data_IF_755736379138
#
_entry.id   IF_755736379138
#
_cell.length_a   1.000
_cell.length_b   1.000
_cell.length_c   1.000
_cell.angle_alpha   90.00
_cell.angle_beta   90.00
_cell.angle_gamma   90.00
#
_symmetry.space_group_name_H-M   'P 1'
#
loop_
_entity.id
_entity.type
_entity.pdbx_description
1 polymer ?
#
# COMPACT_ATOMS: atom_id res chain seq x y z
N UNK A 1 -5.15 -35.03 -21.98
CA UNK A 1 -3.98 -34.76 -20.65
C UNK A 1 -4.42 -33.59 -19.87
N UNK A 2 -4.56 -33.83 -18.44
CA UNK A 2 -5.04 -33.16 -17.73
C UNK A 2 -4.20 -32.24 -16.96
N UNK A 3 -3.72 -31.41 -17.27
CA UNK A 3 -2.96 -30.60 -16.25
C UNK A 3 -3.75 -30.03 -15.11
N UNK A 4 -3.01 -31.03 -13.97
CA UNK A 4 -3.50 -30.67 -12.75
C UNK A 4 -3.19 -29.25 -11.94
N UNK A 5 -4.12 -28.22 -12.09
CA UNK A 5 -4.20 -26.84 -11.77
C UNK A 5 -3.75 -27.07 -10.28
N UNK A 6 -2.68 -26.67 -9.81
CA UNK A 6 -2.83 -26.29 -8.49
C UNK A 6 -4.09 -24.95 -8.33
N UNK A 7 -4.68 -25.33 -7.17
CA UNK A 7 -5.58 -24.21 -6.81
C UNK A 7 -4.98 -22.39 -6.66
N UNK A 8 -4.69 -21.59 -7.58
CA UNK A 8 -4.16 -20.62 -7.75
C UNK A 8 -4.19 -19.82 -6.33
N UNK A 9 -2.70 -19.82 -5.21
CA UNK A 9 -3.12 -19.67 -4.25
C UNK A 9 -3.79 -17.93 -4.12
N UNK A 10 -3.68 -17.14 -5.28
CA UNK A 10 -4.33 -15.51 -5.15
C UNK A 10 -5.53 -16.06 -6.39
N UNK A 11 -6.18 -14.63 -5.88
CA UNK A 11 -7.13 -14.38 -7.20
C UNK A 11 -6.95 -14.01 -8.32
N UNK A 12 -7.41 -14.15 -9.87
CA UNK A 12 -6.66 -13.29 -10.75
C UNK A 12 -6.84 -12.05 -10.76
N UNK A 13 -6.26 -11.21 -10.81
CA UNK A 13 -6.64 -9.88 -11.11
C UNK A 13 -5.75 -9.27 -13.00
N UNK A 14 -6.57 -7.72 -12.72
CA UNK A 14 -6.28 -7.56 -14.25
C UNK A 14 -5.43 -6.12 -13.82
N UNK A 15 -4.68 -5.39 -13.96
CA UNK A 15 -3.84 -3.93 -14.87
C UNK A 15 -4.36 -3.70 -15.41
N UNK A 16 -5.24 -2.06 -15.11
CA UNK A 16 -5.43 -1.34 -15.63
C UNK A 16 -4.32 -0.25 -16.15
N UNK A 17 -3.32 0.33 -17.42
CA UNK A 17 -2.57 0.79 -18.11
C UNK A 17 -3.28 2.27 -17.69
N UNK A 18 -3.62 2.86 -16.64
CA UNK A 18 -3.79 4.61 -16.76
C UNK A 18 -2.89 5.00 -15.69
N UNK A 19 -3.07 5.90 -15.40
CA UNK A 19 -2.48 7.04 -14.26
C UNK A 19 -3.61 7.82 -13.39
N UNK A 20 -3.29 6.63 -12.32
CA UNK A 20 -2.41 6.28 -11.50
C UNK A 20 -2.89 4.59 -11.83
N UNK A 21 -1.38 3.84 -11.75
CA UNK A 21 -1.52 2.28 -12.08
C UNK A 21 -2.19 1.53 -11.18
N UNK A 22 -2.99 0.87 -11.80
CA UNK A 22 -4.54 0.60 -10.90
C UNK A 22 -4.64 -1.16 -11.41
N UNK A 23 -4.72 -2.01 -10.44
CA UNK A 23 -5.40 -2.96 -10.33
C UNK A 23 -6.51 -3.72 -9.92
N UNK A 24 -7.67 -4.42 -10.74
CA UNK A 24 -8.17 -5.13 -9.70
C UNK A 24 -8.72 -6.30 -10.06
N UNK A 25 -8.89 -6.75 -8.28
CA UNK A 25 -9.09 -8.36 -8.62
C UNK A 25 -10.87 -8.48 -8.06
N UNK A 26 -11.41 -9.65 -7.82
CA UNK A 26 -12.82 -9.95 -7.68
C UNK A 26 -12.37 -11.09 -6.95
N UNK A 27 -13.00 -11.09 -5.55
CA UNK A 27 -13.19 -12.36 -4.85
C UNK A 27 -14.03 -13.04 -4.83
N UNK A 28 -14.17 -14.34 -3.98
CA UNK A 28 -14.90 -15.53 -4.42
C UNK A 28 -16.16 -14.79 -4.02
N UNK A 29 -16.18 -13.95 -2.99
CA UNK A 29 -17.70 -13.26 -2.07
C UNK A 29 -17.75 -12.57 -3.00
N UNK A 30 -17.58 -11.75 -4.64
CA UNK A 30 -17.95 -11.07 -5.27
C UNK A 30 -17.29 -9.45 -5.45
N UNK A 31 -16.96 -9.50 -3.57
CA UNK A 31 -16.21 -8.25 -3.86
C UNK A 31 -15.22 -7.97 -4.15
N UNK A 32 -15.08 -6.42 -5.29
CA UNK A 32 -14.05 -6.19 -5.86
C UNK A 32 -13.16 -5.15 -5.58
N UNK A 33 -12.17 -5.73 -5.23
CA UNK A 33 -10.81 -4.87 -4.83
C UNK A 33 -9.90 -3.43 -6.14
N UNK A 34 -10.03 -2.55 -5.28
CA UNK A 34 -8.99 -1.96 -6.31
C UNK A 34 -7.84 -1.43 -5.82
N UNK A 35 -6.72 -1.48 -6.01
CA UNK A 35 -5.46 -1.20 -5.39
C UNK A 35 -4.65 -0.26 -6.55
N UNK A 36 -4.28 1.09 -5.95
CA UNK A 36 -3.53 1.71 -6.60
C UNK A 36 -2.48 2.45 -6.22
N UNK A 37 -1.39 2.50 -7.16
CA UNK A 37 -0.27 2.90 -6.80
C UNK A 37 -0.10 4.57 -7.76
N UNK A 38 -0.47 5.47 -6.62
CA UNK A 38 -0.92 6.89 -7.29
C UNK A 38 0.64 7.58 -6.99
N UNK A 39 0.89 8.21 -7.85
CA UNK A 39 2.12 9.52 -8.11
C UNK A 39 1.86 10.21 -6.95
N UNK A 40 2.65 10.40 -6.35
CA UNK A 40 2.54 11.67 -5.14
C UNK A 40 4.09 12.32 -4.95
N UNK A 41 3.93 12.99 -5.74
CA UNK A 41 5.65 13.77 -5.97
C UNK A 41 6.04 15.04 -4.92
N UNK A 42 4.91 15.33 -4.25
CA UNK A 42 4.98 16.10 -3.17
C UNK A 42 5.64 16.08 -1.55
N UNK A 43 5.14 14.52 -1.37
CA UNK A 43 4.99 14.30 -0.26
C UNK A 43 6.59 14.78 0.58
N UNK A 44 8.00 14.41 -0.36
CA UNK A 44 8.77 14.34 0.55
C UNK A 44 9.37 16.18 -0.01
N UNK A 45 8.22 17.04 -0.48
CA UNK A 45 8.65 18.35 -1.17
C UNK A 45 8.91 18.59 -2.56
N UNK A 46 8.26 19.84 -3.07
CA UNK A 46 8.33 19.85 -4.21
C UNK A 46 9.35 19.64 -5.07
N UNK A 47 10.59 19.99 -4.56
CA UNK A 47 12.50 19.43 -4.96
C UNK A 47 13.00 18.69 -4.54
N UNK A 48 12.55 17.59 -4.04
CA UNK A 48 12.90 16.23 -3.22
C UNK A 48 13.24 15.21 -4.89
N UNK A 49 14.64 15.15 -4.57
CA UNK A 49 15.16 13.91 -6.07
C UNK A 49 14.08 12.79 -6.05
N UNK A 50 13.25 12.59 -4.92
CA UNK A 50 12.81 11.37 -5.22
C UNK A 50 11.42 11.42 -5.84
N UNK A 51 10.77 12.79 -6.37
CA UNK A 51 9.55 12.88 -6.50
C UNK A 51 8.89 12.10 -7.67
N UNK A 52 9.54 11.83 -8.88
CA UNK A 52 8.86 10.85 -9.29
C UNK A 52 8.82 9.12 -9.36
N UNK A 53 9.64 8.59 -7.84
CA UNK A 53 9.51 7.70 -7.54
C UNK A 53 8.63 7.20 -6.42
N UNK A 54 8.39 8.49 -5.82
CA UNK A 54 6.97 8.60 -4.62
C UNK A 54 5.98 7.94 -4.86
N UNK A 55 4.86 6.99 -4.98
CA UNK A 55 3.77 6.84 -4.80
C UNK A 55 2.83 5.89 -3.46
N UNK A 56 1.72 6.73 -3.91
CA UNK A 56 0.63 6.29 -3.04
C UNK A 56 0.37 5.01 -2.76
N UNK A 57 -0.09 3.97 -2.17
CA UNK A 57 -0.46 2.64 -1.59
C UNK A 57 -2.00 2.93 -1.08
N UNK A 58 -2.90 2.68 -2.57
CA UNK A 58 -4.25 2.96 -2.06
C UNK A 58 -5.25 2.03 -2.57
N UNK A 59 -5.81 1.36 -1.31
CA UNK A 59 -6.71 0.31 -1.45
C UNK A 59 -7.90 0.57 -0.75
N UNK A 60 -8.87 0.14 -1.97
CA UNK A 60 -10.14 0.10 -2.33
C UNK A 60 -11.31 -1.10 -2.36
N UNK A 61 -12.07 -0.92 -1.79
CA UNK A 61 -13.50 -2.08 -2.08
C UNK A 61 -14.47 -0.99 -2.71
N UNK A 62 -14.27 -1.40 -4.38
CA UNK A 62 -15.02 -0.49 -5.13
C UNK A 62 -15.97 -0.81 -5.67
N UNK A 63 -16.37 -2.49 -5.39
CA UNK A 63 -17.66 -3.25 -5.57
C UNK A 63 -17.74 -4.05 -4.41
N UNK A 64 -19.23 -4.61 -4.09
CA UNK A 64 -19.24 -5.57 -3.16
C UNK A 64 -20.76 -5.57 -2.75
N UNK A 65 -21.44 -7.10 -2.60
CA UNK A 65 -22.63 -7.43 -2.28
C UNK A 65 -23.29 -6.62 -0.81
N UNK A 66 -24.60 -6.08 -1.48
CA UNK A 66 -25.39 -5.66 -0.25
C UNK A 66 -25.50 -6.01 0.69
N UNK A 67 -25.00 -5.80 1.85
CA UNK A 67 -25.24 -6.09 3.60
C UNK A 67 -24.13 -7.12 3.35
N UNK A 68 -23.41 -7.57 2.32
CA UNK A 68 -21.57 -8.35 2.60
C UNK A 68 -20.52 -7.70 3.35
N UNK A 69 -20.47 -7.40 4.81
CA UNK A 69 -19.45 -6.74 5.31
C UNK A 69 -18.35 -7.93 4.75
N UNK A 70 -16.86 -7.40 4.15
CA UNK A 70 -15.61 -8.74 3.86
C UNK A 70 -15.58 -9.27 5.08
N UNK A 71 -16.02 -10.76 4.29
CA UNK A 71 -15.41 -11.67 5.72
C UNK A 71 -13.74 -11.78 5.59
N UNK A 72 -13.23 -12.42 6.25
CA UNK A 72 -12.02 -12.69 6.61
C UNK A 72 -11.43 -13.99 5.48
N UNK A 73 -11.12 -13.47 4.16
CA UNK A 73 -10.36 -13.78 3.22
C UNK A 73 -8.68 -14.62 2.92
N UNK A 74 -8.69 -15.45 3.23
CA UNK A 74 -7.38 -15.87 3.23
C UNK A 74 -6.44 -15.79 1.95
N UNK A 75 -7.22 -15.44 1.03
CA UNK A 75 -6.18 -15.59 -0.68
C UNK A 75 -6.41 -13.66 -1.33
N UNK A 76 -7.20 -13.26 -0.32
CA UNK A 76 -7.12 -11.73 -0.45
C UNK A 76 -5.76 -11.19 -0.07
N UNK A 77 -5.64 -11.85 0.83
CA UNK A 77 -3.95 -11.01 1.50
C UNK A 77 -2.24 -11.67 0.69
N UNK A 78 -2.47 -12.63 -0.12
CA UNK A 78 -1.52 -13.09 -1.16
C UNK A 78 -2.20 -12.38 -2.19
N UNK A 79 -3.07 -12.15 -2.50
CA UNK A 79 -3.39 -11.71 -3.96
C UNK A 79 -2.77 -10.14 -4.04
N UNK A 80 -3.37 -9.44 -2.90
CA UNK A 80 -2.31 -7.66 -2.65
C UNK A 80 -1.08 -8.10 -2.76
N UNK A 81 -0.03 -8.58 -1.94
CA UNK A 81 1.02 -9.21 -1.95
C UNK A 81 1.62 -9.28 -3.64
N UNK A 82 1.49 -10.46 -4.24
CA UNK A 82 1.48 -10.29 -5.78
C UNK A 82 1.14 -9.10 -6.39
N UNK A 83 0.34 -8.65 -6.38
CA UNK A 83 -0.22 -7.23 -7.11
C UNK A 83 1.31 -6.13 -6.66
N UNK A 84 1.37 -6.24 -5.64
CA UNK A 84 2.79 -5.13 -5.11
C UNK A 84 3.95 -5.68 -5.54
N UNK A 85 4.08 -6.77 -5.51
CA UNK A 85 5.12 -7.35 -6.05
C UNK A 85 5.41 -7.34 -7.81
N UNK A 86 4.21 -7.53 -8.78
CA UNK A 86 4.38 -7.20 -9.78
C UNK A 86 4.46 -5.25 -10.26
N UNK A 87 4.20 -5.00 -8.80
CA UNK A 87 4.29 -3.26 -9.70
C UNK A 87 5.85 -2.88 -9.07
N UNK A 88 6.54 -3.70 -8.22
CA UNK A 88 8.02 -3.26 -8.16
C UNK A 88 9.07 -4.23 -8.84
N UNK A 89 8.69 -4.91 -9.97
CA UNK A 89 8.99 -5.60 -10.61
C UNK A 89 9.86 -4.50 -11.84
N UNK A 90 8.73 -3.33 -12.11
CA UNK A 90 8.62 -2.74 -12.67
C UNK A 90 9.83 -1.72 -12.65
N UNK A 91 10.74 -1.44 -11.10
CA UNK A 91 11.30 -0.21 -10.64
C UNK A 91 12.09 -0.43 -9.35
N UNK A 92 13.10 -0.89 -8.99
CA UNK A 92 13.88 -0.64 -7.86
C UNK A 92 14.25 0.81 -7.01
N UNK A 93 13.61 1.85 -7.98
CA UNK A 93 14.05 3.31 -7.02
C UNK A 93 12.31 3.48 -6.42
N UNK A 94 11.58 2.37 -6.67
CA UNK A 94 9.72 2.92 -6.29
C UNK A 94 10.01 3.36 -4.66
N UNK A 95 9.57 4.24 -4.41
CA UNK A 95 9.13 4.61 -3.00
C UNK A 95 7.73 4.54 -2.92
N UNK A 96 7.14 3.53 -1.90
CA UNK A 96 5.57 3.58 -1.98
C UNK A 96 5.07 4.03 -0.49
N UNK A 97 4.62 4.93 -0.14
CA UNK A 97 3.66 5.19 0.90
C UNK A 97 2.70 4.86 1.59
N UNK A 98 2.01 4.18 2.57
CA UNK A 98 0.91 3.94 2.59
C UNK A 98 0.46 4.75 3.81
N UNK A 99 -0.28 5.40 3.77
CA UNK A 99 -1.78 6.03 5.24
C UNK A 99 -2.48 5.49 5.51
N UNK A 100 -2.79 5.20 6.53
CA UNK A 100 -4.47 4.73 6.79
C UNK A 100 -5.25 5.79 6.89
N UNK A 101 -6.40 5.70 5.88
CA UNK A 101 -7.70 6.56 6.48
C UNK A 101 -8.22 6.46 7.51
N UNK A 102 -8.34 7.49 7.59
CA UNK A 102 -8.60 7.86 9.44
C UNK A 102 -10.53 8.09 9.26
N UNK A 103 -11.07 8.79 8.15
CA UNK A 103 -12.32 9.48 8.21
C UNK A 103 -13.24 8.80 9.03
N UNK A 104 -13.16 7.47 9.02
CA UNK A 104 -14.14 6.29 9.35
C UNK A 104 -14.44 5.88 11.04
N UNK A 105 -12.76 6.59 12.01
CA UNK A 105 -12.03 5.99 13.03
C UNK A 105 -11.68 4.37 13.14
N UNK A 106 -11.52 3.79 12.08
CA UNK A 106 -11.33 2.30 11.45
C UNK A 106 -9.66 2.19 11.29
N UNK A 107 -8.94 2.77 11.14
CA UNK A 107 -7.72 3.29 10.83
C UNK A 107 -6.60 1.94 11.64
N UNK A 108 -6.77 1.78 12.76
CA UNK A 108 -6.35 0.70 13.38
C UNK A 108 -6.56 -0.60 12.96
N UNK A 109 -7.77 -0.75 12.48
CA UNK A 109 -8.15 -2.35 11.70
C UNK A 109 -7.26 -2.23 10.40
N UNK A 110 -7.45 -0.96 9.48
CA UNK A 110 -6.67 -0.98 8.16
C UNK A 110 -5.08 -1.14 8.75
N UNK A 111 -4.85 -0.70 9.51
CA UNK A 111 -3.28 -0.83 9.84
C UNK A 111 -3.37 -2.60 10.40
N UNK A 112 -3.81 -3.20 10.88
CA UNK A 112 -3.73 -4.64 10.86
C UNK A 112 -4.00 -5.36 9.45
N UNK A 113 -4.64 -4.79 8.90
CA UNK A 113 -4.91 -5.91 7.66
C UNK A 113 -3.56 -5.55 7.14
N UNK A 114 -3.49 -4.19 6.63
CA UNK A 114 -2.17 -3.55 5.98
C UNK A 114 -0.93 -4.69 6.92
N UNK A 115 -0.63 -5.01 8.22
CA UNK A 115 0.31 -6.23 8.15
C UNK A 115 0.47 -7.09 7.74
N UNK A 116 -0.60 -7.82 7.84
CA UNK A 116 -0.82 -9.20 7.19
C UNK A 116 -0.81 -9.03 6.13
N UNK A 117 -0.81 -8.35 4.75
CA UNK A 117 -0.72 -8.16 3.98
C UNK A 117 1.01 -8.01 3.73
N UNK A 118 1.49 -7.43 4.53
CA UNK A 118 3.09 -7.31 4.14
C UNK A 118 3.71 -8.39 4.36
N UNK A 119 3.10 -9.04 5.87
CA UNK A 119 4.15 -10.14 6.05
C UNK A 119 3.88 -11.94 5.24
N UNK A 120 3.00 -11.66 4.14
CA UNK A 120 2.75 -12.32 2.88
C UNK A 120 3.81 -11.68 1.77
N UNK A 121 4.01 -10.80 1.64
CA UNK A 121 4.85 -9.95 0.80
C UNK A 121 6.07 -10.04 0.85
N UNK A 122 6.65 -10.52 1.80
CA UNK A 122 7.81 -11.11 2.71
C UNK A 122 9.46 -10.43 2.09
N UNK A 123 9.44 -9.79 3.40
CA UNK A 123 10.36 -8.59 3.01
C UNK A 123 11.78 -8.64 2.70
N UNK A 124 11.97 -9.96 2.12
CA UNK A 124 13.80 -10.02 1.91
C UNK A 124 14.32 -9.12 1.10
N UNK A 125 13.59 -8.72 0.19
CA UNK A 125 14.36 -7.66 -1.55
C UNK A 125 13.56 -6.44 -1.14
N UNK A 126 12.66 -6.47 0.31
CA UNK A 126 12.30 -4.90 0.37
C UNK A 126 12.05 -4.42 1.88
N UNK A 127 12.63 -3.13 2.08
CA UNK A 127 12.43 -2.65 3.12
C UNK A 127 10.96 -2.17 3.91
N UNK A 128 10.78 -2.37 5.38
CA UNK A 128 9.70 -1.40 5.63
C UNK A 128 10.06 -0.59 6.43
N UNK A 129 9.71 0.62 7.22
CA UNK A 129 9.48 1.36 8.02
C UNK A 129 8.48 1.98 8.26
N UNK A 130 8.14 1.97 9.68
CA UNK A 130 6.73 2.39 10.09
C UNK A 130 6.60 3.44 11.48
N UNK A 131 5.67 4.46 10.98
CA UNK A 131 5.26 5.74 11.85
C UNK A 131 4.42 5.72 12.23
N UNK A 132 4.02 6.00 13.52
CA UNK A 132 2.37 6.84 13.77
C UNK A 132 2.93 8.44 14.36
N UNK A 133 1.55 8.69 13.31
CA UNK A 133 1.67 10.35 14.72
C UNK A 133 0.23 10.70 14.73
N UNK A 134 0.52 11.24 15.55
CA UNK A 134 -1.17 11.33 16.58
C UNK A 134 -1.17 13.36 15.61
N UNK A 135 -2.34 13.63 15.19
CA UNK A 135 -2.89 15.23 15.34
C UNK A 135 -3.38 15.39 16.39
N UNK A 136 -2.97 16.59 16.71
CA UNK A 136 -3.60 17.31 18.03
C UNK A 136 -4.75 18.27 17.88
N UNK A 137 -5.14 18.41 16.28
CA UNK A 137 -5.74 19.37 15.82
C UNK A 137 -7.10 18.41 15.43
N UNK A 138 -6.93 17.19 14.77
CA UNK A 138 -8.15 16.38 14.11
C UNK A 138 -8.15 15.27 16.02
N UNK A 139 -7.41 15.34 16.59
CA UNK A 139 -7.02 13.98 17.85
C UNK A 139 -7.47 12.60 17.15
N UNK A 140 -6.52 12.34 15.92
CA UNK A 140 -6.50 11.58 14.99
C UNK A 140 -5.44 11.24 15.27
N UNK A 141 -4.58 9.95 15.22
CA UNK A 141 -3.29 8.91 15.00
C UNK A 141 -3.77 8.41 13.65
N UNK A 142 -2.70 8.68 12.67
CA UNK A 142 -2.83 8.28 11.78
C UNK A 142 -1.70 7.28 12.05
N UNK A 143 -1.24 6.00 10.98
CA UNK A 143 -0.45 5.29 11.07
C UNK A 143 -0.12 4.73 9.47
N UNK A 144 1.10 5.10 9.14
CA UNK A 144 2.06 5.20 7.95
C UNK A 144 3.33 4.23 7.89
N UNK A 145 3.15 3.75 6.94
CA UNK A 145 4.54 2.84 6.69
C UNK A 145 5.02 3.85 5.35
N UNK A 146 6.37 3.20 4.75
CA UNK A 146 7.32 3.82 3.78
C UNK A 146 7.93 2.56 3.46
N UNK A 147 7.45 1.63 2.25
CA UNK A 147 8.33 0.87 1.77
C UNK A 147 9.01 0.82 0.84
N UNK A 148 10.37 0.51 0.18
CA UNK A 148 11.62 0.39 -0.49
C UNK A 148 12.08 -1.10 -0.90
N UNK A 149 12.83 -1.21 -1.60
CA UNK A 149 13.30 -1.69 -2.62
C UNK A 149 14.55 -2.12 -1.71
N UNK A 150 14.94 -2.96 -0.78
CA UNK A 150 16.65 -3.11 0.19
C UNK A 150 17.51 -2.95 -1.06
N UNK A 151 17.11 -3.08 -2.15
CA UNK A 151 18.50 -2.50 -2.58
C UNK A 151 18.63 -1.01 -3.23
N UNK A 152 17.36 -0.16 -2.85
CA UNK A 152 17.54 1.31 -2.91
C UNK A 152 18.83 1.46 -2.74
N UNK A 153 19.46 2.23 -3.68
CA UNK A 153 20.80 2.77 -3.00
C UNK A 153 20.72 4.44 -2.33
N UNK A 154 19.06 4.89 -2.45
CA UNK A 154 19.19 6.02 -1.55
C UNK A 154 18.07 5.54 0.09
N UNK A 155 18.52 4.80 0.30
CA UNK A 155 17.35 3.86 1.47
C UNK A 155 17.33 4.94 2.72
N UNK A 156 18.48 5.22 3.11
CA UNK A 156 19.00 6.08 4.27
C UNK A 156 18.46 7.68 4.50
N UNK A 157 18.72 7.90 2.73
CA UNK A 157 18.02 9.78 2.77
C UNK A 157 16.68 9.86 2.37
N UNK A 158 16.44 8.37 2.03
CA UNK A 158 14.12 8.23 1.77
C UNK A 158 13.70 8.04 3.30
N UNK A 159 14.57 7.35 3.93
CA UNK A 159 14.12 6.97 5.46
C UNK A 159 14.10 8.60 6.15
N UNK A 160 14.94 9.26 6.00
CA UNK A 160 14.91 10.61 6.55
C UNK A 160 14.25 11.30 6.11
N UNK A 161 14.00 11.67 4.67
CA UNK A 161 12.74 11.91 4.37
C UNK A 161 11.41 11.89 4.97
N UNK A 162 10.76 10.54 5.37
CA UNK A 162 9.99 10.42 5.80
C UNK A 162 9.97 10.18 6.91
N UNK A 163 10.56 10.83 8.29
CA UNK A 163 11.12 11.03 9.70
C UNK A 163 10.17 12.52 9.43
N UNK A 164 11.21 13.34 8.53
CA UNK A 164 11.17 14.56 8.56
C UNK A 164 9.49 15.18 8.11
N UNK A 165 8.85 14.41 7.37
CA UNK A 165 7.58 14.48 6.77
C UNK A 165 6.58 14.33 7.74
N UNK A 166 6.79 13.46 8.81
CA UNK A 166 6.14 13.20 9.89
C UNK A 166 6.13 13.55 10.73
N UNK A 167 7.89 14.32 11.23
CA UNK A 167 7.90 15.19 12.73
C UNK A 167 7.37 16.63 12.33
N UNK A 168 7.41 17.12 11.13
CA UNK A 168 6.95 18.00 10.44
C UNK A 168 5.15 18.52 10.28
N UNK A 169 4.62 17.30 10.88
CA UNK A 169 3.32 17.34 10.43
C UNK A 169 1.90 17.60 11.17
N UNK A 170 2.58 18.59 13.03
CA UNK A 170 2.26 19.21 13.50
C UNK A 170 2.75 20.73 13.91
N UNK A 171 3.63 20.65 12.87
CA UNK A 171 4.27 21.74 13.06
C UNK A 171 3.56 22.97 12.15
N UNK A 172 3.53 24.21 12.77
CA UNK A 172 2.69 25.52 12.00
C UNK A 172 3.34 25.40 10.56
N UNK A 173 2.24 25.85 9.71
CA UNK A 173 2.77 25.80 8.45
C UNK A 173 2.53 27.12 7.90
#
# INVERSE_FOLDING_TARGET
>A
MKSEGHPSSIYSYVFIDQEPATYLFRTINSIVYEVQFKPTPYLFGEHSPFADSIVELVLKVVDAPTGVRPPRDAVTAPTIAAIINDFYERSSQTITIYICDSSDKRQKARWTTFNRWYDYFSARNYQRFDRTVFDNVEEVTYYCAVIISAENPHRLSIFEAFNRLLDGYNDPK
#
